data_IF_571915278447
#
_entry.id   IF_571915278447
#
_cell.length_a   1.000
_cell.length_b   1.000
_cell.length_c   1.000
_cell.angle_alpha   90.00
_cell.angle_beta   90.00
_cell.angle_gamma   90.00
#
_symmetry.space_group_name_H-M   'P 1'
#
loop_
_entity.id
_entity.type
_entity.pdbx_description
1 polymer ?
#
# COMPACT_ATOMS: atom_id res chain seq x y z
N UNK A 1 15.45 9.26 6.36
CA UNK A 1 14.12 9.56 6.71
C UNK A 1 13.29 8.59 5.17
N UNK A 2 12.72 7.80 6.22
CA UNK A 2 11.52 6.24 5.29
C UNK A 2 10.58 7.09 4.61
N UNK A 3 10.35 6.75 3.26
CA UNK A 3 9.19 6.83 2.74
C UNK A 3 8.10 6.80 3.74
N UNK A 4 7.98 5.87 4.34
CA UNK A 4 6.97 5.42 5.83
C UNK A 4 6.40 6.48 6.36
N UNK A 5 7.74 7.50 6.97
CA UNK A 5 7.82 8.62 7.81
C UNK A 5 6.77 10.05 7.39
N UNK A 6 7.21 9.91 5.68
CA UNK A 6 6.94 10.80 5.44
C UNK A 6 5.43 10.66 4.67
N UNK A 7 4.75 10.01 4.59
CA UNK A 7 3.49 9.78 4.34
C UNK A 7 2.89 9.73 6.02
N UNK A 8 3.29 8.70 6.57
CA UNK A 8 2.96 9.41 8.43
C UNK A 8 2.68 10.86 8.49
N UNK A 9 3.54 11.71 7.97
CA UNK A 9 3.91 13.06 8.64
C UNK A 9 3.27 13.77 7.76
N UNK A 10 2.36 13.33 6.38
CA UNK A 10 1.89 14.00 5.87
C UNK A 10 0.06 13.71 6.36
N UNK A 11 -0.31 12.59 7.01
CA UNK A 11 -1.12 12.19 7.19
C UNK A 11 -1.47 12.86 8.41
N UNK A 12 -0.79 12.83 9.60
CA UNK A 12 -0.79 13.84 10.81
C UNK A 12 -0.82 15.06 10.79
N UNK A 13 0.15 15.61 9.14
CA UNK A 13 -0.76 17.12 9.41
C UNK A 13 -1.44 17.72 8.45
N UNK A 14 -2.54 16.47 7.82
CA UNK A 14 -3.80 16.17 7.26
C UNK A 14 -4.66 16.66 8.13
N UNK A 15 -4.75 15.71 9.39
CA UNK A 15 -5.59 15.16 10.21
C UNK A 15 -5.73 16.56 10.97
N UNK A 16 -4.22 17.53 11.47
CA UNK A 16 -4.19 18.46 12.59
C UNK A 16 -4.85 19.80 11.66
N UNK A 17 -4.88 19.91 10.09
CA UNK A 17 -5.11 20.84 9.93
C UNK A 17 -6.58 20.74 9.47
N UNK A 18 -7.34 19.63 8.98
CA UNK A 18 -9.14 19.68 9.64
C UNK A 18 -9.92 20.00 10.61
N UNK A 19 -8.70 19.40 11.98
CA UNK A 19 -9.51 19.85 13.26
C UNK A 19 -9.25 21.73 13.35
N UNK A 20 -8.05 22.35 12.69
CA UNK A 20 -7.90 23.86 12.91
C UNK A 20 -9.25 24.64 11.98
N UNK A 21 -9.51 24.09 10.85
CA UNK A 21 -10.34 24.58 10.19
C UNK A 21 -11.98 24.60 10.66
N UNK A 22 -12.36 23.43 11.33
CA UNK A 22 -12.92 23.36 11.91
C UNK A 22 -13.26 24.19 13.17
N UNK A 23 -12.03 24.24 14.48
CA UNK A 23 -12.33 25.03 15.33
C UNK A 23 -12.51 26.56 14.58
N UNK A 24 -11.70 27.22 13.98
CA UNK A 24 -11.89 28.34 12.74
C UNK A 24 -13.52 28.65 12.57
N UNK A 25 -13.94 27.82 11.99
CA UNK A 25 -15.15 27.94 11.60
C UNK A 25 -16.36 27.96 12.96
N UNK A 26 -16.04 27.20 13.90
CA UNK A 26 -16.58 27.12 15.34
C UNK A 26 -16.27 28.87 16.13
N UNK A 27 -15.56 28.95 15.28
CA UNK A 27 -14.95 30.67 16.12
C UNK A 27 -15.62 31.63 14.94
N UNK A 28 -16.10 31.66 14.23
CA UNK A 28 -16.78 32.63 13.26
C UNK A 28 -17.87 32.88 13.76
N UNK A 29 -18.59 31.49 13.75
CA UNK A 29 -19.96 31.03 14.40
C UNK A 29 -20.09 31.88 15.66
N UNK A 30 -19.39 31.55 16.96
CA UNK A 30 -19.21 32.64 17.73
C UNK A 30 -18.86 33.75 17.92
N UNK A 31 -18.08 34.41 17.15
CA UNK A 31 -18.28 35.51 16.89
C UNK A 31 -19.35 36.34 16.27
N UNK A 32 -20.33 35.45 15.86
CA UNK A 32 -21.65 36.18 15.19
C UNK A 32 -21.50 36.62 13.43
N UNK A 33 -20.25 36.02 13.51
CA UNK A 33 -19.92 36.92 11.76
C UNK A 33 -20.23 35.67 10.65
N UNK A 34 -20.65 34.32 11.49
CA UNK A 34 -21.61 33.08 10.36
C UNK A 34 -22.41 32.59 11.43
N UNK A 35 -23.96 32.31 11.22
CA UNK A 35 -24.63 31.71 11.16
C UNK A 35 -24.32 30.00 12.08
N UNK A 36 -24.78 29.44 12.61
CA UNK A 36 -24.91 28.08 13.52
C UNK A 36 -24.84 26.77 11.72
N UNK A 37 -26.23 27.34 11.14
CA UNK A 37 -26.18 26.90 9.87
C UNK A 37 -25.55 26.94 8.96
N UNK A 38 -24.63 28.01 8.71
CA UNK A 38 -23.70 28.63 7.87
C UNK A 38 -22.62 27.84 8.05
N UNK A 39 -22.15 27.91 9.26
CA UNK A 39 -21.05 27.10 10.34
C UNK A 39 -20.97 25.75 9.45
N UNK A 40 -21.61 24.76 9.60
CA UNK A 40 -21.91 23.73 9.51
C UNK A 40 -22.13 23.12 8.27
N UNK A 41 -22.58 24.11 7.49
CA UNK A 41 -22.39 23.86 6.04
C UNK A 41 -21.33 23.64 5.26
N UNK A 42 -20.36 24.80 5.78
CA UNK A 42 -19.18 24.58 5.55
C UNK A 42 -18.15 23.40 6.05
N UNK A 43 -18.40 23.47 7.57
CA UNK A 43 -17.40 22.14 7.33
C UNK A 43 -18.21 20.98 6.76
N UNK A 44 -19.49 20.60 6.53
CA UNK A 44 -20.22 19.74 5.64
C UNK A 44 -19.52 19.38 4.47
N UNK A 45 -19.15 20.84 3.47
CA UNK A 45 -18.87 21.15 2.50
C UNK A 45 -17.07 20.59 2.35
N UNK A 46 -16.43 20.64 3.32
CA UNK A 46 -14.85 20.53 3.17
C UNK A 46 -15.06 18.92 3.65
N UNK A 47 -15.82 19.01 4.95
CA UNK A 47 -15.03 17.33 4.95
C UNK A 47 -15.33 16.21 4.06
N UNK A 48 -16.58 16.38 3.03
CA UNK A 48 -17.09 15.83 2.07
C UNK A 48 -16.15 16.23 0.53
N UNK A 49 -15.26 17.29 0.22
CA UNK A 49 -14.13 17.59 -0.30
C UNK A 49 -12.98 17.17 -0.23
N UNK A 50 -12.79 16.59 1.06
CA UNK A 50 -11.87 16.35 1.46
C UNK A 50 -11.45 14.80 1.25
N UNK A 51 -12.71 14.20 1.99
CA UNK A 51 -12.86 12.77 1.47
C UNK A 51 -13.02 12.51 0.29
N UNK A 52 -13.43 12.99 -0.76
CA UNK A 52 -13.13 12.83 -2.17
C UNK A 52 -11.31 12.84 -2.78
N UNK A 53 -11.13 14.05 -2.31
CA UNK A 53 -9.50 14.36 -2.52
C UNK A 53 -8.97 13.73 -1.83
N UNK A 54 -8.89 12.59 -0.92
CA UNK A 54 -8.01 11.79 -0.84
C UNK A 54 -8.36 10.64 -0.91
N UNK A 55 -9.72 10.15 -1.55
CA UNK A 55 -9.55 8.97 -2.94
C UNK A 55 -8.97 8.60 -3.74
N UNK A 56 -9.14 9.50 -4.48
CA UNK A 56 -8.68 9.99 -5.51
C UNK A 56 -6.67 10.64 -5.17
N UNK A 57 -6.19 10.96 -4.50
CA UNK A 57 -4.61 10.70 -3.68
C UNK A 57 -4.37 9.59 -3.42
N UNK A 58 -5.34 8.80 -2.91
CA UNK A 58 -4.75 6.90 -2.33
C UNK A 58 -5.08 6.14 -3.99
N UNK A 59 -5.73 6.72 -4.70
CA UNK A 59 -5.60 5.72 -6.27
C UNK A 59 -4.25 6.33 -6.75
N UNK A 60 -4.33 7.33 -6.96
CA UNK A 60 -3.07 7.93 -7.56
C UNK A 60 -1.86 7.37 -7.27
N UNK A 61 -1.39 7.77 -5.85
CA UNK A 61 -0.14 6.78 -4.74
C UNK A 61 -0.37 5.54 -5.22
N UNK A 62 -1.10 4.69 -5.36
CA UNK A 62 -1.19 3.01 -5.90
C UNK A 62 -0.75 3.05 -6.86
N UNK A 63 -1.59 3.79 -7.75
CA UNK A 63 -0.80 3.38 -9.49
C UNK A 63 0.79 3.87 -9.23
N UNK A 64 0.47 5.06 -8.42
CA UNK A 64 2.16 5.54 -8.35
C UNK A 64 3.30 4.49 -8.10
N UNK A 65 3.06 3.81 -6.89
CA UNK A 65 3.71 2.47 -6.33
C UNK A 65 3.78 1.39 -7.14
N UNK A 66 2.13 0.87 -8.00
CA UNK A 66 2.69 -0.02 -8.66
C UNK A 66 3.39 -0.07 -9.82
N UNK A 67 3.26 0.84 -10.67
CA UNK A 67 4.18 1.40 -11.60
C UNK A 67 5.92 1.35 -11.44
N UNK A 68 5.73 2.01 -10.42
CA UNK A 68 7.51 1.99 -9.75
C UNK A 68 7.96 0.76 -9.33
N UNK A 69 6.85 -0.25 -8.63
CA UNK A 69 7.20 -1.77 -8.40
C UNK A 69 7.43 -2.27 -10.10
N UNK A 70 6.57 -2.11 -10.67
CA UNK A 70 7.05 -2.61 -11.86
C UNK A 70 8.15 -2.04 -12.90
N UNK A 71 8.92 -1.19 -12.77
CA UNK A 71 9.84 -0.28 -13.58
C UNK A 71 10.79 -0.74 -12.48
N UNK A 72 10.70 -1.52 -10.94
CA UNK A 72 12.04 -1.89 -10.61
C UNK A 72 12.44 -3.33 -10.63
N UNK A 73 11.32 -4.20 -11.99
CA UNK A 73 11.76 -5.51 -12.04
C UNK A 73 12.14 -6.17 -10.80
N UNK A 74 11.08 -5.36 -9.70
CA UNK A 74 10.98 -6.49 -8.33
C UNK A 74 9.69 -8.21 -8.40
N UNK A 75 10.63 -8.78 -7.95
CA UNK A 75 9.69 -10.18 -7.97
C UNK A 75 8.52 -9.80 -7.56
N UNK A 76 7.55 -10.34 -7.40
CA UNK A 76 6.40 -10.38 -6.36
C UNK A 76 6.46 -11.34 -5.69
N UNK A 77 5.60 -11.67 -4.69
CA UNK A 77 5.84 -12.27 -3.95
C UNK A 77 5.32 -14.03 -4.17
N UNK A 78 4.58 -13.98 -5.35
CA UNK A 78 3.67 -14.79 -6.65
C UNK A 78 5.15 -15.10 -7.41
N UNK A 79 5.88 -14.55 -8.00
CA UNK A 79 6.58 -14.73 -8.57
C UNK A 79 7.91 -15.59 -7.68
N UNK A 80 7.99 -15.37 -6.91
CA UNK A 80 9.19 -15.79 -5.63
C UNK A 80 8.54 -17.25 -5.26
N UNK A 81 7.08 -17.65 -4.82
CA UNK A 81 6.50 -18.75 -4.86
C UNK A 81 6.84 -19.62 -6.06
N UNK A 82 6.42 -19.36 -7.14
CA UNK A 82 6.53 -19.84 -8.28
C UNK A 82 7.80 -20.49 -9.04
N UNK A 83 9.17 -19.74 -8.59
CA UNK A 83 10.55 -20.05 -8.78
C UNK A 83 10.52 -21.19 -7.53
N UNK A 84 10.10 -20.88 -6.33
CA UNK A 84 10.36 -21.93 -5.47
C UNK A 84 9.79 -23.25 -5.79
N UNK A 85 8.91 -23.41 -6.07
CA UNK A 85 7.85 -24.76 -6.82
C UNK A 85 8.75 -25.08 -7.80
N UNK A 86 9.23 -24.38 -8.77
CA UNK A 86 10.02 -25.11 -10.12
C UNK A 86 11.58 -25.21 -9.68
N UNK A 87 11.76 -24.34 -8.35
CA UNK A 87 13.24 -25.32 -7.52
C UNK A 87 12.94 -26.82 -6.75
N UNK A 88 11.69 -27.06 -5.93
CA UNK A 88 11.52 -28.08 -5.25
C UNK A 88 11.43 -29.56 -6.37
N UNK A 89 10.85 -28.89 -7.67
CA UNK A 89 10.38 -29.81 -8.67
C UNK A 89 11.79 -30.12 -9.33
N UNK A 90 12.70 -29.61 -9.53
CA UNK A 90 13.86 -29.98 -10.16
C UNK A 90 14.73 -30.40 -9.43
N UNK A 91 14.67 -29.93 -8.05
CA UNK A 91 15.65 -30.69 -6.85
C UNK A 91 14.92 -31.97 -6.72
N UNK A 92 13.49 -32.57 -6.88
CA UNK A 92 13.18 -33.74 -6.67
C UNK A 92 13.38 -34.57 -7.73
N UNK A 93 13.77 -34.27 -9.37
CA UNK A 93 13.99 -34.70 -10.98
C UNK A 93 15.53 -35.13 -10.77
N UNK A 94 16.15 -34.13 -9.92
CA UNK A 94 17.46 -33.91 -9.74
C UNK A 94 18.19 -35.39 -8.59
N UNK A 95 17.23 -35.42 -7.52
CA UNK A 95 17.50 -36.75 -6.63
C UNK A 95 17.03 -38.16 -7.57
N UNK A 96 15.81 -38.04 -8.31
CA UNK A 96 15.54 -39.38 -8.67
C UNK A 96 16.79 -39.83 -9.93
N UNK A 97 17.19 -38.90 -10.16
CA UNK A 97 18.67 -38.87 -11.41
C UNK A 97 19.66 -39.56 -10.77
N UNK A 98 20.16 -38.70 -9.90
CA UNK A 98 21.31 -39.04 -8.88
C UNK A 98 20.95 -40.67 -8.21
N UNK A 99 19.67 -41.01 -8.07
CA UNK A 99 19.50 -42.22 -7.25
C UNK A 99 19.03 -43.69 -8.08
N UNK A 100 19.02 -42.63 -9.84
CA UNK A 100 19.00 -44.07 -11.39
C UNK A 100 20.25 -44.10 -10.86
N UNK A 101 21.82 -43.30 -11.12
CA UNK A 101 22.92 -43.51 -11.38
C UNK A 101 23.11 -43.94 -10.21
N UNK A 102 23.28 -43.82 -9.29
CA UNK A 102 23.98 -44.96 -8.13
C UNK A 102 23.14 -46.49 -8.15
N UNK A 103 22.54 -46.39 -8.96
CA UNK A 103 21.84 -48.37 -9.21
C UNK A 103 22.65 -49.31 -9.99
N UNK A 104 23.62 -48.94 -11.17
CA UNK A 104 24.04 -49.74 -11.47
C UNK A 104 25.08 -51.47 -11.26
N UNK A 105 25.04 -51.38 -9.82
CA UNK A 105 26.18 -52.46 -9.23
C UNK A 105 25.57 -53.27 -8.60
N UNK A 106 24.29 -53.70 -8.76
CA UNK A 106 23.61 -54.98 -7.91
C UNK A 106 22.33 -55.49 -9.15
N UNK A 107 23.02 -56.22 -10.73
CA UNK A 107 22.62 -57.44 -10.71
C UNK A 107 23.90 -57.76 -11.80
N UNK A 108 24.69 -58.94 -11.17
CA UNK A 108 25.38 -59.28 -11.65
C UNK A 108 26.19 -60.42 -11.30
N UNK A 109 25.39 -61.37 -10.20
CA UNK A 109 26.23 -62.87 -9.81
C UNK A 109 25.35 -63.88 -10.16
#
# INVERSE_FOLDING_TARGET
MTIFDVVRNALLAGFGIQEKIKESIDELVKKGELSETQGAKLVKEWTEKAEKSSDELTKSISDVLAKTLEKMNLPTKEDVEDLNKKIKALSTRVKKLEAAVERPEQKGS
#
